data_IF_116113548482
#
_entry.id   IF_116113548482
#
_cell.length_a   1.000
_cell.length_b   1.000
_cell.length_c   1.000
_cell.angle_alpha   90.00
_cell.angle_beta   90.00
_cell.angle_gamma   90.00
#
_symmetry.space_group_name_H-M   'P 1'
#
loop_
_entity.id
_entity.type
_entity.pdbx_description
1 polymer ?
#
# COMPACT_ATOMS: atom_id res chain seq x y z
N UNK A 1 5.89 -16.74 -11.68
CA UNK A 1 4.67 -16.49 -10.57
C UNK A 1 5.27 -17.67 -9.67
N UNK A 2 4.41 -16.79 -8.43
CA UNK A 2 4.49 -17.88 -7.32
C UNK A 2 3.42 -19.35 -7.53
N UNK A 3 3.66 -20.28 -6.78
CA UNK A 3 3.25 -21.48 -7.30
C UNK A 3 2.54 -22.37 -6.25
N UNK A 4 2.79 -21.95 -4.93
CA UNK A 4 2.07 -22.68 -4.16
C UNK A 4 1.46 -21.46 -2.92
N UNK A 5 0.79 -21.83 -2.23
CA UNK A 5 0.09 -21.19 -1.23
C UNK A 5 1.00 -20.04 -0.55
N UNK A 6 1.96 -20.73 -0.12
CA UNK A 6 2.92 -20.05 0.55
C UNK A 6 3.63 -19.10 0.06
N UNK A 7 4.39 -19.26 -1.27
CA UNK A 7 4.95 -18.39 -2.38
C UNK A 7 3.93 -17.26 -2.28
N UNK A 8 2.72 -17.73 -2.28
CA UNK A 8 2.01 -16.49 -2.35
C UNK A 8 1.36 -15.14 -1.18
N UNK A 9 1.65 -16.60 -0.37
CA UNK A 9 1.77 -15.36 0.84
C UNK A 9 3.10 -14.53 1.36
N UNK A 10 4.10 -14.89 0.69
CA UNK A 10 5.31 -14.83 1.09
C UNK A 10 5.45 -13.38 -0.27
N UNK A 11 5.16 -13.62 -1.28
CA UNK A 11 4.95 -12.74 -2.25
C UNK A 11 4.03 -10.82 -2.14
N UNK A 12 3.25 -11.45 -1.38
CA UNK A 12 2.08 -10.39 -0.74
C UNK A 12 2.75 -9.84 0.49
N UNK A 13 3.32 -10.61 1.37
CA UNK A 13 4.26 -10.01 2.88
C UNK A 13 5.01 -9.17 2.02
N UNK A 14 5.82 -9.64 1.05
CA UNK A 14 6.82 -8.55 0.42
C UNK A 14 6.28 -7.54 -0.26
N UNK A 15 5.47 -7.19 -0.74
CA UNK A 15 5.37 -6.23 -1.37
C UNK A 15 4.23 -5.44 -0.80
N UNK A 16 3.77 -5.76 0.09
CA UNK A 16 3.11 -4.85 1.74
C UNK A 16 3.96 -4.52 2.76
N UNK A 17 5.24 -4.69 2.03
CA UNK A 17 6.30 -4.68 3.24
C UNK A 17 6.72 -2.84 2.57
N UNK A 18 7.26 -3.46 1.70
CA UNK A 18 8.02 -2.37 0.62
C UNK A 18 6.73 -1.21 0.03
N UNK A 19 5.52 -1.46 0.01
CA UNK A 19 4.53 -0.38 -0.27
C UNK A 19 4.22 0.28 1.23
N UNK A 20 3.89 0.09 2.53
CA UNK A 20 3.46 0.79 3.28
C UNK A 20 5.03 1.36 3.69
N UNK A 21 5.81 0.97 3.90
CA UNK A 21 6.90 2.12 4.33
C UNK A 21 7.44 2.86 3.02
N UNK A 22 7.21 2.53 1.84
CA UNK A 22 7.05 4.03 0.69
C UNK A 22 6.05 4.96 1.35
N UNK A 23 4.98 4.37 1.26
CA UNK A 23 3.81 5.03 1.68
C UNK A 23 3.69 5.99 2.64
N UNK A 24 3.82 5.48 4.25
CA UNK A 24 4.46 6.13 5.41
C UNK A 24 5.28 7.37 5.27
N UNK A 25 6.72 6.89 4.38
CA UNK A 25 7.44 7.79 3.85
C UNK A 25 7.25 9.35 3.21
N UNK A 26 6.30 9.03 1.84
CA UNK A 26 5.36 9.74 1.32
C UNK A 26 4.50 10.62 2.15
N UNK A 27 3.80 10.13 2.59
CA UNK A 27 2.72 10.95 3.52
C UNK A 27 3.55 11.53 4.65
N UNK A 28 4.21 11.58 5.21
CA UNK A 28 5.31 11.96 6.31
C UNK A 28 5.66 13.38 5.59
N UNK A 29 6.74 12.79 4.91
CA UNK A 29 7.48 13.74 4.28
C UNK A 29 7.01 14.66 2.87
N UNK A 30 6.30 13.71 1.99
CA UNK A 30 6.23 14.87 0.83
C UNK A 30 4.66 15.25 1.18
N UNK A 31 3.20 14.76 1.79
CA UNK A 31 2.10 15.15 1.60
C UNK A 31 2.10 15.86 3.11
N UNK A 32 2.51 15.66 4.40
CA UNK A 32 1.92 16.27 5.50
C UNK A 32 3.58 17.15 5.79
N UNK A 33 4.54 16.69 5.35
CA UNK A 33 6.43 17.56 5.82
C UNK A 33 5.72 18.85 6.05
N UNK A 34 5.60 19.84 5.45
CA UNK A 34 5.31 21.05 5.29
C UNK A 34 4.40 21.73 6.30
N UNK A 35 3.66 20.98 6.34
CA UNK A 35 2.14 21.37 7.75
C UNK A 35 3.08 21.11 9.10
N UNK A 36 3.19 20.04 9.11
CA UNK A 36 4.41 19.73 10.35
C UNK A 36 5.37 20.11 10.88
N UNK A 37 6.36 20.88 10.13
CA UNK A 37 7.47 21.59 9.57
C UNK A 37 7.06 23.23 10.48
N UNK A 38 5.62 23.02 9.61
CA UNK A 38 5.31 24.84 9.98
C UNK A 38 4.66 25.39 11.12
N UNK A 39 3.75 24.09 11.69
CA UNK A 39 3.26 24.00 13.26
C UNK A 39 4.09 24.26 14.06
N UNK A 40 5.49 23.60 14.10
CA UNK A 40 6.42 23.05 15.15
C UNK A 40 7.51 23.88 14.91
N UNK A 41 8.03 24.81 13.87
CA UNK A 41 8.65 25.80 13.68
C UNK A 41 10.45 25.23 13.59
N UNK A 42 10.43 23.76 13.15
CA UNK A 42 11.29 22.57 13.09
C UNK A 42 12.08 22.35 11.61
N UNK A 43 13.08 22.62 11.36
CA UNK A 43 13.73 22.35 9.76
C UNK A 43 13.33 20.86 9.27
N UNK A 44 12.73 19.87 9.97
CA UNK A 44 13.05 18.68 10.02
C UNK A 44 12.15 17.76 10.41
N UNK A 45 11.07 16.82 9.22
CA UNK A 45 9.93 16.12 9.92
C UNK A 45 9.72 15.31 10.68
N UNK A 46 11.27 14.73 10.93
CA UNK A 46 11.15 13.50 12.09
C UNK A 46 11.29 14.60 13.60
N UNK A 47 11.70 15.96 13.67
CA UNK A 47 11.78 16.69 14.96
C UNK A 47 10.81 17.29 15.04
N UNK A 48 9.89 17.72 14.27
CA UNK A 48 8.68 18.43 14.17
C UNK A 48 7.94 17.12 14.74
N UNK A 49 7.35 15.75 14.18
CA UNK A 49 7.08 14.49 14.73
C UNK A 49 7.40 14.57 16.14
N UNK A 50 8.33 14.67 16.60
CA UNK A 50 8.95 13.88 17.73
C UNK A 50 8.39 15.30 18.54
N UNK A 51 8.30 16.92 18.28
CA UNK A 51 8.36 18.14 19.06
C UNK A 51 6.21 17.54 19.15
N UNK A 52 5.96 17.33 18.22
CA UNK A 52 4.08 17.01 17.88
C UNK A 52 3.46 15.83 19.09
N UNK A 53 5.04 15.15 19.70
CA UNK A 53 4.24 13.60 20.44
C UNK A 53 4.00 12.57 19.74
N UNK A 54 4.29 12.62 18.32
CA UNK A 54 3.75 11.30 17.24
C UNK A 54 3.08 12.11 16.55
N UNK A 55 2.50 10.55 15.77
CA UNK A 55 1.18 10.70 14.79
C UNK A 55 -0.18 10.90 15.30
N UNK A 56 -1.16 12.18 15.49
CA UNK A 56 -2.43 11.44 15.45
C UNK A 56 -3.27 10.21 15.11
N UNK A 57 -3.72 9.76 15.73
CA UNK A 57 -4.44 8.12 15.47
C UNK A 57 -5.02 7.72 16.34
N UNK A 58 -6.85 7.68 16.43
CA UNK A 58 -7.29 7.47 16.80
C UNK A 58 -7.36 8.14 18.06
N UNK A 59 -7.30 9.50 18.30
CA UNK A 59 -7.81 10.21 19.35
C UNK A 59 -6.52 10.40 20.08
N UNK A 60 -5.40 9.85 19.67
CA UNK A 60 -4.52 9.87 20.54
C UNK A 60 -2.70 9.93 19.49
N UNK A 61 -1.66 10.81 20.32
CA UNK A 61 -0.32 11.00 19.37
C UNK A 61 0.05 9.59 19.74
N UNK A 62 0.51 8.45 18.81
CA UNK A 62 1.53 7.31 18.74
C UNK A 62 3.01 7.91 18.05
N UNK A 63 3.98 7.04 18.35
CA UNK A 63 4.70 7.02 17.33
C UNK A 63 5.06 6.35 16.09
N UNK A 64 5.88 6.85 15.17
CA UNK A 64 5.92 6.11 13.86
C UNK A 64 6.08 5.01 13.65
N UNK A 65 6.68 4.14 14.44
CA UNK A 65 6.61 2.46 14.32
C UNK A 65 5.27 1.93 14.85
N UNK A 66 4.44 2.36 15.78
CA UNK A 66 3.34 2.36 16.06
C UNK A 66 2.00 2.23 14.75
N UNK A 67 2.12 3.04 14.06
CA UNK A 67 1.48 3.73 12.86
C UNK A 67 2.06 2.97 11.83
N UNK A 68 3.40 2.48 11.56
CA UNK A 68 3.78 1.27 10.22
C UNK A 68 2.94 -0.15 10.09
N UNK A 69 3.05 -0.12 12.03
CA UNK A 69 2.74 -1.59 12.36
C UNK A 69 1.48 -1.69 12.24
N UNK A 70 0.44 -0.72 12.51
CA UNK A 70 -1.16 -0.99 12.26
C UNK A 70 -1.43 -0.98 10.82
N UNK A 71 -0.65 0.70 10.36
CA UNK A 71 -1.43 0.59 8.64
C UNK A 71 -0.68 -1.01 8.01
N UNK A 72 0.51 -1.41 8.12
CA UNK A 72 0.94 -2.82 7.74
C UNK A 72 -0.24 -4.05 7.67
N UNK A 73 -0.61 -4.07 9.44
CA UNK A 73 -1.66 -5.38 9.51
C UNK A 73 -3.08 -5.11 8.75
N UNK A 74 -3.08 -3.48 8.43
CA UNK A 74 -4.71 -3.59 7.83
C UNK A 74 -4.41 -3.57 6.08
N UNK A 75 -3.24 -3.27 5.54
CA UNK A 75 -2.91 -3.24 4.08
C UNK A 75 -2.45 -4.64 4.11
N UNK A 76 -1.89 -5.33 4.81
CA UNK A 76 -2.01 -7.00 4.51
C UNK A 76 -2.98 -7.68 4.47
N UNK A 77 -3.95 -7.84 5.70
CA UNK A 77 -5.51 -7.90 5.55
C UNK A 77 -6.43 -7.62 4.30
N UNK A 78 -6.26 -6.44 3.89
CA UNK A 78 -6.78 -6.26 2.73
C UNK A 78 -6.32 -6.83 1.50
N UNK A 79 -4.84 -7.05 1.07
CA UNK A 79 -4.13 -8.09 0.10
C UNK A 79 -4.67 -9.19 0.32
N UNK A 80 -4.73 -10.02 1.12
CA UNK A 80 -4.88 -11.22 1.68
C UNK A 80 -6.53 -11.45 0.97
N UNK A 81 -7.40 -10.21 1.40
CA UNK A 81 -9.17 -10.56 1.31
C UNK A 81 -9.31 -9.97 -0.41
N UNK A 82 -8.79 -8.79 -0.73
CA UNK A 82 -8.91 -8.37 -2.08
C UNK A 82 -8.39 -8.43 -3.33
N UNK A 83 -6.81 -8.57 -2.82
CA UNK A 83 -5.83 -8.46 -3.63
C UNK A 83 -5.85 -9.56 -4.54
N UNK A 84 -6.10 -11.04 -3.77
CA UNK A 84 -5.67 -11.88 -4.18
C UNK A 84 -7.16 -12.47 -4.94
N UNK A 85 -8.33 -11.98 -4.45
CA UNK A 85 -9.42 -13.33 -5.71
C UNK A 85 -10.44 -11.97 -5.80
N UNK A 86 -10.13 -10.85 -5.58
CA UNK A 86 -11.01 -9.67 -6.18
C UNK A 86 -10.52 -9.31 -7.36
N UNK A 87 -9.02 -8.87 -7.30
CA UNK A 87 -8.65 -8.20 -8.37
C UNK A 87 -8.38 -9.37 -9.62
N UNK A 88 -8.20 -10.69 -9.28
CA UNK A 88 -8.44 -11.35 -10.28
C UNK A 88 -9.58 -11.71 -10.93
N UNK A 89 -10.80 -11.84 -10.36
CA UNK A 89 -11.74 -11.76 -10.86
C UNK A 89 -12.54 -10.78 -11.63
N UNK A 90 -12.41 -9.46 -11.43
CA UNK A 90 -12.41 -8.23 -12.02
C UNK A 90 -11.76 -8.37 -13.20
N UNK A 91 -10.48 -8.26 -13.06
CA UNK A 91 -9.39 -8.30 -14.39
C UNK A 91 -10.14 -10.07 -15.47
N UNK A 92 -10.01 -10.87 -15.27
CA UNK A 92 -10.84 -11.97 -15.83
C UNK A 92 -12.22 -11.62 -16.46
N UNK A 93 -12.87 -10.21 -15.99
CA UNK A 93 -14.44 -9.95 -16.32
C UNK A 93 -14.09 -9.01 -17.66
N UNK A 94 -12.93 -7.91 -17.26
CA UNK A 94 -12.53 -7.21 -18.23
C UNK A 94 -11.79 -7.71 -19.36
N UNK A 95 -10.56 -8.52 -19.65
CA UNK A 95 -9.50 -9.40 -20.03
C UNK A 95 -10.05 -10.51 -20.30
N UNK A 96 -9.96 -11.34 -21.47
CA UNK A 96 -9.92 -12.76 -21.93
C UNK A 96 -8.47 -13.31 -21.59
N UNK A 97 -8.31 -14.08 -20.36
CA UNK A 97 -7.51 -14.55 -20.03
C UNK A 97 -6.68 -15.29 -21.22
N UNK A 98 -7.45 -16.24 -22.23
CA UNK A 98 -7.29 -17.01 -23.24
C UNK A 98 -6.57 -16.13 -24.47
N UNK A 99 -7.15 -14.79 -24.64
CA UNK A 99 -6.94 -14.23 -25.73
C UNK A 99 -5.43 -13.07 -25.70
N UNK A 100 -5.44 -12.42 -24.53
CA UNK A 100 -4.80 -11.56 -23.73
C UNK A 100 -3.30 -12.03 -23.81
N UNK A 101 -2.38 -11.05 -24.25
CA UNK A 101 -0.93 -11.47 -23.55
C UNK A 101 -0.50 -11.58 -22.16
N UNK A 102 -0.52 -12.41 -21.86
CA UNK A 102 0.68 -12.12 -20.30
C UNK A 102 0.90 -10.96 -19.55
N UNK A 103 1.39 -10.17 -20.02
CA UNK A 103 1.64 -9.23 -19.65
C UNK A 103 0.71 -7.85 -19.75
N UNK A 104 0.03 -8.24 -20.61
CA UNK A 104 -1.11 -7.18 -20.41
C UNK A 104 -2.24 -7.44 -19.54
N UNK A 105 -2.39 -8.76 -19.54
CA UNK A 105 -3.21 -9.24 -18.24
C UNK A 105 -2.65 -9.12 -16.78
N UNK A 106 -1.36 -8.98 -16.73
CA UNK A 106 -0.69 -8.97 -15.34
C UNK A 106 -1.20 -7.28 -14.82
N UNK A 107 -0.42 -6.70 -15.84
CA UNK A 107 -1.20 -4.92 -15.57
C UNK A 107 -2.91 -4.40 -15.52
N UNK A 108 -3.27 -5.19 -16.02
CA UNK A 108 -4.87 -5.52 -15.89
C UNK A 108 -5.06 -5.83 -13.92
N UNK A 109 -4.43 -6.57 -14.05
CA UNK A 109 -4.87 -7.07 -12.47
C UNK A 109 -4.54 -6.03 -11.54
N UNK A 110 -2.74 -5.92 -11.48
CA UNK A 110 -2.42 -4.54 -11.09
C UNK A 110 -2.84 -3.28 -10.95
N UNK A 111 -3.58 -2.52 -12.18
CA UNK A 111 -4.48 -1.86 -12.21
C UNK A 111 -6.08 -1.86 -11.29
N UNK A 112 -6.77 -2.91 -11.30
CA UNK A 112 -7.83 -3.28 -11.07
C UNK A 112 -7.70 -3.51 -9.23
N UNK A 113 -6.31 -4.10 -8.51
CA UNK A 113 -5.66 -4.23 -7.53
C UNK A 113 -5.73 -3.01 -6.90
N UNK A 114 -4.85 -1.69 -7.52
CA UNK A 114 -4.60 -0.50 -6.99
C UNK A 114 -5.91 0.57 -6.92
N UNK A 115 -6.43 0.21 -8.20
CA UNK A 115 -7.94 0.75 -7.74
C UNK A 115 -9.01 0.38 -7.00
N UNK A 116 -8.64 -0.72 -6.27
CA UNK A 116 -9.35 -1.14 -5.28
C UNK A 116 -8.88 -0.99 -3.79
N UNK A 117 -7.90 -1.18 -3.83
CA UNK A 117 -6.93 -1.44 -2.31
C UNK A 117 -6.74 0.02 -1.83
N UNK A 118 -6.08 0.96 -2.68
CA UNK A 118 -6.17 2.73 -2.81
C UNK A 118 -7.56 3.07 -2.19
N UNK A 119 -8.84 3.18 -2.83
CA UNK A 119 -10.06 3.69 -2.05
C UNK A 119 -10.17 2.53 -0.56
N UNK A 120 -9.78 1.91 -0.43
CA UNK A 120 -10.67 0.40 0.91
C UNK A 120 -9.93 1.09 1.97
N UNK A 121 -8.07 1.12 1.21
CA UNK A 121 -7.01 1.22 2.78
C UNK A 121 -7.15 2.98 2.97
N UNK A 122 -7.68 3.68 1.82
CA UNK A 122 -7.82 5.74 1.90
C UNK A 122 -9.04 5.44 3.18
N UNK A 123 -9.91 4.79 2.87
CA UNK A 123 -11.20 5.07 3.94
C UNK A 123 -11.18 4.49 5.29
N UNK A 124 -9.91 3.10 5.17
CA UNK A 124 -9.85 2.95 7.04
C UNK A 124 -8.65 3.95 7.47
N UNK A 125 -8.23 4.40 6.58
CA UNK A 125 -7.53 6.05 7.34
C UNK A 125 -7.99 7.41 7.26
N UNK A 126 -9.05 7.64 6.82
CA UNK A 126 -9.58 8.50 6.84
C UNK A 126 -10.56 8.50 8.40
N UNK A 127 -10.61 7.21 8.35
CA UNK A 127 -11.39 7.09 9.76
C UNK A 127 -10.08 6.62 11.27
N UNK A 128 -9.30 6.15 11.00
CA UNK A 128 -8.01 6.45 11.81
C UNK A 128 -7.45 7.52 12.16
N UNK A 129 -7.18 8.39 10.70
CA UNK A 129 -6.52 9.73 11.23
C UNK A 129 -7.42 10.70 11.73
N UNK A 130 -9.24 10.34 11.88
CA UNK A 130 -9.89 11.43 11.96
C UNK A 130 -9.97 12.41 12.79
N UNK A 131 -10.09 13.53 12.72
CA UNK A 131 -10.29 14.28 13.92
C UNK A 131 -11.42 14.57 15.00
N UNK A 132 -11.34 13.68 15.83
CA UNK A 132 -12.24 13.15 16.72
C UNK A 132 -12.43 14.36 18.01
N UNK A 133 -11.19 15.47 17.65
CA UNK A 133 -11.79 16.50 18.94
C UNK A 133 -12.45 17.27 18.90
N UNK A 134 -13.16 17.49 17.20
CA UNK A 134 -14.10 18.39 16.88
C UNK A 134 -15.26 18.14 16.24
N UNK A 135 -15.66 16.43 16.96
CA UNK A 135 -16.82 16.20 16.78
C UNK A 135 -17.16 15.10 15.40
N UNK A 136 -18.11 14.38 15.38
CA UNK A 136 -18.22 13.37 13.99
C UNK A 136 -18.87 14.11 13.50
N UNK A 137 -18.30 14.39 11.96
CA UNK A 137 -19.01 14.59 10.75
C UNK A 137 -18.85 13.64 9.62
N UNK A 138 -19.86 12.99 9.27
CA UNK A 138 -19.75 11.55 7.96
C UNK A 138 -19.16 12.91 6.62
N UNK A 139 -19.78 13.87 6.39
CA UNK A 139 -19.20 14.92 5.42
C UNK A 139 -17.77 15.29 6.00
N UNK A 140 -17.24 15.68 6.53
CA UNK A 140 -15.98 15.80 6.63
C UNK A 140 -15.13 14.56 6.46
N UNK A 141 -15.09 13.57 6.73
CA UNK A 141 -15.14 11.79 6.89
C UNK A 141 -14.72 11.58 5.34
N UNK A 142 -15.86 12.00 4.54
CA UNK A 142 -15.99 11.84 3.16
C UNK A 142 -15.26 12.48 2.22
N UNK A 143 -15.24 13.71 2.74
CA UNK A 143 -14.34 14.77 2.53
C UNK A 143 -12.50 14.14 2.28
N UNK A 144 -12.33 14.07 3.54
CA UNK A 144 -10.62 13.12 3.82
C UNK A 144 -10.84 12.14 3.32
N UNK A 145 -11.42 11.22 2.84
CA UNK A 145 -11.51 9.63 2.30
C UNK A 145 -10.94 10.34 0.94
N UNK A 146 -12.17 11.26 0.14
CA UNK A 146 -11.33 11.30 -1.12
C UNK A 146 -10.54 12.02 -1.50
N UNK A 147 -10.06 12.74 -0.65
CA UNK A 147 -8.45 13.81 -0.37
C UNK A 147 -7.85 12.80 -0.69
N UNK A 148 -7.71 11.72 0.20
CA UNK A 148 -6.33 10.79 0.06
C UNK A 148 -6.39 9.84 -0.85
N UNK A 149 -7.85 9.06 -1.58
CA UNK A 149 -7.46 8.72 -2.95
C UNK A 149 -7.30 9.70 -4.22
N UNK A 150 -6.91 11.21 -3.95
CA UNK A 150 -6.55 11.62 -5.25
C UNK A 150 -5.05 11.86 -4.60
N UNK A 151 -4.72 12.08 -3.57
CA UNK A 151 -2.88 12.35 -3.37
C UNK A 151 -2.78 10.67 -2.83
N UNK A 152 -2.96 9.71 -2.60
CA UNK A 152 -2.58 8.42 -2.61
C UNK A 152 -2.41 7.49 -4.37
N UNK A 153 -3.87 7.69 -4.90
CA UNK A 153 -4.01 6.82 -6.01
C UNK A 153 -2.97 6.73 -7.41
N UNK A 154 -2.57 8.32 -7.69
CA UNK A 154 -1.43 8.21 -8.72
C UNK A 154 0.17 7.98 -8.11
N UNK A 155 0.57 8.47 -6.74
CA UNK A 155 1.60 7.64 -6.34
C UNK A 155 1.77 6.30 -5.95
N UNK A 156 0.64 5.05 -5.58
CA UNK A 156 0.49 4.18 -5.68
C UNK A 156 0.38 3.61 -7.16
N UNK A 157 -0.33 4.00 -8.07
CA UNK A 157 -0.39 3.46 -9.44
C UNK A 157 0.92 3.00 -10.16
N UNK A 158 1.97 4.53 -10.02
CA UNK A 158 2.84 4.81 -10.69
C UNK A 158 4.02 4.09 -9.84
N UNK A 159 3.89 3.94 -8.56
CA UNK A 159 4.80 3.05 -8.06
C UNK A 159 4.98 1.84 -7.92
N UNK A 160 3.63 1.33 -7.90
CA UNK A 160 3.60 -0.22 -8.27
C UNK A 160 3.77 -0.80 -9.36
N UNK A 161 3.65 -0.24 -10.22
CA UNK A 161 3.79 -0.17 -12.04
C UNK A 161 5.07 -0.66 -12.16
N UNK A 162 6.08 0.56 -11.66
CA UNK A 162 7.12 0.68 -12.40
C UNK A 162 8.27 0.52 -11.57
N UNK A 163 8.34 0.20 -9.91
CA UNK A 163 9.33 0.40 -8.63
C UNK A 163 8.83 -0.98 -8.19
N UNK A 164 7.79 -1.20 -7.50
CA UNK A 164 7.69 -2.63 -6.51
C UNK A 164 7.88 -3.60 -7.15
N UNK A 165 7.12 -3.44 -8.38
CA UNK A 165 6.70 -4.65 -9.11
C UNK A 165 8.19 -6.01 -9.43
N UNK A 166 8.60 -4.74 -10.90
CA UNK A 166 10.50 -4.88 -10.58
C UNK A 166 11.33 -5.31 -9.53
N UNK A 167 10.97 -5.00 -8.97
CA UNK A 167 11.84 -5.34 -7.34
C UNK A 167 10.91 -6.71 -6.84
N UNK A 168 9.93 -6.49 -6.31
CA UNK A 168 9.44 -8.02 -5.56
C UNK A 168 10.26 -9.00 -6.99
N UNK A 169 9.74 -8.69 -7.97
CA UNK A 169 10.32 -10.05 -9.02
C UNK A 169 11.46 -10.56 -9.22
N UNK A 170 12.44 -9.23 -8.84
CA UNK A 170 13.57 -9.78 -8.86
C UNK A 170 14.14 -10.57 -7.25
N UNK A 171 13.26 -9.71 -6.26
CA UNK A 171 13.67 -10.45 -5.37
C UNK A 171 13.32 -11.88 -4.78
N UNK A 172 11.76 -11.89 -5.49
CA UNK A 172 11.24 -13.46 -5.22
C UNK A 172 12.62 -14.67 -6.61
N UNK A 173 12.68 -13.94 -7.39
CA UNK A 173 13.66 -14.71 -8.45
C UNK A 173 15.03 -14.79 -7.70
N UNK A 174 15.81 -13.87 -6.87
CA UNK A 174 16.72 -14.08 -5.94
C UNK A 174 16.51 -15.25 -4.94
N UNK A 175 15.33 -15.11 -3.95
CA UNK A 175 15.04 -15.74 -3.16
C UNK A 175 14.76 -17.28 -3.52
N UNK A 176 14.34 -17.48 -4.44
CA UNK A 176 14.05 -18.89 -4.66
C UNK A 176 14.71 -19.09 -6.21
N UNK A 177 16.23 -19.01 -6.57
CA UNK A 177 17.11 -19.24 -7.82
C UNK A 177 17.41 -20.30 -7.37
N UNK A 178 17.12 -21.10 -6.22
CA UNK A 178 18.32 -22.53 -6.01
C UNK A 178 16.59 -23.33 -6.33
N UNK A 179 15.94 -23.27 -6.53
CA UNK A 179 14.15 -23.92 -6.69
C UNK A 179 13.86 -24.26 -8.16
N UNK A 180 14.25 -22.97 -8.53
CA UNK A 180 14.40 -22.69 -10.38
C UNK A 180 15.57 -23.34 -10.76
N UNK A 181 16.53 -23.24 -10.14
CA UNK A 181 17.63 -24.05 -11.14
C UNK A 181 17.78 -25.32 -10.82
N UNK A 182 17.23 -25.86 -9.66
CA UNK A 182 17.03 -27.75 -9.82
C UNK A 182 15.82 -27.78 -10.65
N UNK A 183 15.09 -27.00 -10.87
CA UNK A 183 14.24 -27.34 -11.68
C UNK A 183 14.65 -27.52 -13.57
N UNK A 184 15.41 -26.67 -13.93
CA UNK A 184 16.16 -26.54 -15.31
C UNK A 184 16.94 -27.94 -15.32
N UNK A 185 17.72 -28.24 -14.16
CA UNK A 185 18.22 -29.82 -14.93
C UNK A 185 17.22 -30.91 -14.45
N UNK A 186 15.96 -31.27 -14.19
CA UNK A 186 15.46 -31.82 -14.41
C UNK A 186 14.24 -31.80 -15.76
N UNK A 187 13.95 -30.72 -16.34
CA UNK A 187 13.46 -31.00 -17.52
C UNK A 187 14.71 -30.87 -18.79
#
# INVERSE_FOLDING_TARGET
MPRNQFQRMVYAFLTVLVTVHGYVFYSLYVVNGGTLMSLTGTTNVLAAINKQGGIYMFGSHFPIWAVILVEFGFAYLLEMLLGSPYSYKLASKVFDPSKTHPVLFETAIICATVGLMCPAMSFIASLLYYPYYSGFNIAVLFAEWLKLICFNLPFAFFTQLFFIQPLIRSVFKFLYRKDIQAQNVLN
#
